data_IF_339228398442
#
_entry.id   IF_339228398442
#
_cell.length_a   1.000
_cell.length_b   1.000
_cell.length_c   1.000
_cell.angle_alpha   90.00
_cell.angle_beta   90.00
_cell.angle_gamma   90.00
#
_symmetry.space_group_name_H-M   'P 1'
#
loop_
_entity.id
_entity.type
_entity.pdbx_description
1 polymer ?
#
# COMPACT_ATOMS: atom_id res chain seq x y z
N UNK A 1 20.11 -11.50 -12.46
CA UNK A 1 18.54 -10.73 -12.33
C UNK A 1 17.93 -11.69 -13.36
N UNK A 2 17.02 -11.71 -13.45
CA UNK A 2 16.00 -12.61 -14.44
C UNK A 2 14.81 -11.03 -15.16
N UNK A 3 14.92 -10.57 -16.28
CA UNK A 3 14.29 -9.59 -16.66
C UNK A 3 12.78 -9.76 -16.09
N UNK A 4 12.24 -8.96 -16.40
CA UNK A 4 10.81 -8.47 -16.16
C UNK A 4 10.36 -8.96 -17.53
N UNK A 5 9.30 -10.03 -17.86
CA UNK A 5 9.17 -9.91 -19.39
C UNK A 5 8.35 -8.85 -20.08
N UNK A 6 8.63 -8.56 -21.42
CA UNK A 6 8.37 -7.39 -22.15
C UNK A 6 6.80 -7.27 -22.50
N UNK A 7 5.92 -7.80 -22.72
CA UNK A 7 4.51 -7.71 -22.46
C UNK A 7 3.78 -7.88 -21.08
N UNK A 8 4.33 -7.52 -19.88
CA UNK A 8 3.86 -7.70 -18.57
C UNK A 8 3.71 -6.43 -17.91
N UNK A 9 2.46 -5.92 -17.69
CA UNK A 9 2.35 -4.52 -17.22
C UNK A 9 3.41 -4.34 -15.41
N UNK A 10 3.82 -5.29 -15.16
CA UNK A 10 4.53 -5.06 -14.70
C UNK A 10 6.01 -4.44 -14.79
N UNK A 11 6.75 -4.17 -16.28
CA UNK A 11 7.70 -3.65 -16.72
C UNK A 11 6.92 -2.18 -17.10
N UNK A 12 6.08 -1.79 -17.08
CA UNK A 12 5.63 -0.23 -17.30
C UNK A 12 5.80 0.42 -15.55
N UNK A 13 5.30 -0.93 -15.11
CA UNK A 13 5.78 0.05 -13.34
C UNK A 13 6.93 0.05 -13.47
N UNK A 14 8.31 -0.85 -13.32
CA UNK A 14 9.65 -0.64 -13.76
C UNK A 14 10.09 0.74 -13.78
N UNK A 15 9.39 0.99 -15.59
CA UNK A 15 10.06 1.89 -15.69
C UNK A 15 9.50 3.67 -15.23
N UNK A 16 8.32 3.25 -15.02
CA UNK A 16 7.91 4.55 -14.00
C UNK A 16 8.02 4.59 -12.37
N UNK A 17 8.84 3.61 -11.60
CA UNK A 17 9.29 3.31 -10.49
C UNK A 17 10.75 4.30 -10.99
N UNK A 18 11.70 3.72 -11.60
CA UNK A 18 12.69 4.33 -12.55
C UNK A 18 12.90 5.57 -12.96
N UNK A 19 11.71 6.02 -13.54
CA UNK A 19 11.79 7.80 -13.81
C UNK A 19 10.96 8.37 -12.68
N UNK A 20 10.32 8.30 -11.62
CA UNK A 20 9.69 8.57 -9.94
C UNK A 20 11.57 8.86 -9.79
N UNK A 21 12.04 7.88 -9.32
CA UNK A 21 13.57 7.64 -8.43
C UNK A 21 14.31 8.97 -8.82
N UNK A 22 14.33 9.01 -10.93
CA UNK A 22 15.61 9.95 -11.12
C UNK A 22 14.80 11.36 -10.75
N UNK A 23 14.06 11.56 -10.61
CA UNK A 23 13.04 13.06 -10.90
C UNK A 23 12.98 13.44 -9.01
N UNK A 24 13.01 12.40 -8.28
CA UNK A 24 13.20 12.05 -6.90
C UNK A 24 14.34 12.82 -6.37
N UNK A 25 15.67 11.95 -7.13
CA UNK A 25 16.71 12.20 -6.71
C UNK A 25 17.34 13.89 -7.33
N UNK A 26 16.65 14.10 -8.56
CA UNK A 26 16.94 15.56 -8.59
C UNK A 26 16.02 16.59 -7.98
N UNK A 27 14.87 16.40 -7.43
CA UNK A 27 14.01 17.24 -6.74
C UNK A 27 15.24 17.80 -5.19
N UNK A 28 15.53 16.60 -5.20
CA UNK A 28 16.06 16.74 -3.32
C UNK A 28 17.97 16.86 -3.69
N UNK A 29 18.28 16.66 -4.81
CA UNK A 29 19.83 17.55 -5.36
C UNK A 29 19.22 19.18 -5.41
N UNK A 30 18.15 19.89 -5.55
CA UNK A 30 17.84 20.74 -6.27
C UNK A 30 18.92 20.97 -7.52
N UNK A 31 19.06 19.88 -8.15
CA UNK A 31 19.44 20.02 -9.91
C UNK A 31 17.95 20.27 -10.81
N UNK A 32 18.33 21.41 -11.83
CA UNK A 32 17.20 21.67 -12.50
C UNK A 32 17.18 20.40 -13.70
N UNK A 33 18.53 19.55 -13.76
CA UNK A 33 18.56 18.52 -14.95
C UNK A 33 17.48 17.86 -15.57
N UNK A 34 17.26 18.35 -16.74
CA UNK A 34 16.20 17.64 -17.65
C UNK A 34 15.83 16.24 -17.98
N UNK A 35 15.30 15.36 -16.78
CA UNK A 35 15.34 14.07 -16.83
C UNK A 35 14.51 13.69 -17.95
N UNK A 36 15.17 12.96 -19.28
CA UNK A 36 14.29 12.76 -20.15
C UNK A 36 13.10 11.41 -20.17
N UNK A 37 11.87 11.97 -20.50
CA UNK A 37 10.31 11.15 -20.26
C UNK A 37 10.95 9.56 -20.95
N UNK A 38 10.33 8.28 -20.19
CA UNK A 38 10.68 7.12 -20.86
C UNK A 38 9.20 7.12 -22.10
N UNK A 39 9.70 6.88 -22.90
CA UNK A 39 8.74 6.92 -24.39
C UNK A 39 8.02 6.22 -24.28
N UNK A 40 7.81 5.12 -23.76
CA UNK A 40 6.56 3.84 -23.27
C UNK A 40 5.54 4.82 -22.48
N UNK A 41 5.84 5.68 -21.39
CA UNK A 41 4.75 6.54 -20.66
C UNK A 41 3.87 7.73 -21.48
N UNK A 42 2.77 7.29 -21.41
CA UNK A 42 1.74 8.63 -21.94
C UNK A 42 1.67 9.83 -21.40
N UNK A 43 1.69 10.89 -21.65
CA UNK A 43 2.00 12.14 -21.42
C UNK A 43 0.97 12.63 -19.53
N UNK A 44 -0.39 11.88 -19.60
CA UNK A 44 -0.89 11.94 -18.09
C UNK A 44 -0.22 11.24 -17.19
N UNK A 45 0.88 10.15 -17.09
CA UNK A 45 1.30 9.06 -16.62
C UNK A 45 2.76 9.90 -15.89
N UNK A 46 3.17 10.33 -17.45
CA UNK A 46 4.40 11.08 -16.74
C UNK A 46 4.32 12.34 -16.19
N UNK A 47 3.28 13.16 -16.14
CA UNK A 47 2.68 14.34 -15.61
C UNK A 47 2.75 13.46 -13.61
N UNK A 48 1.30 12.72 -13.51
CA UNK A 48 1.57 11.91 -12.30
C UNK A 48 2.64 11.92 -11.45
N UNK A 49 3.78 11.16 -12.53
CA UNK A 49 4.96 10.79 -11.94
C UNK A 49 5.60 11.54 -11.80
N UNK A 50 6.05 12.86 -12.17
CA UNK A 50 6.15 14.33 -11.51
C UNK A 50 5.87 14.76 -10.38
N UNK A 51 4.60 14.73 -10.28
CA UNK A 51 3.76 15.52 -9.24
C UNK A 51 4.52 14.00 -7.87
N UNK A 52 4.00 13.12 -8.02
CA UNK A 52 4.67 12.29 -7.35
C UNK A 52 6.19 12.27 -6.49
N UNK A 53 7.20 12.25 -7.73
CA UNK A 53 8.23 12.82 -7.28
C UNK A 53 8.58 13.86 -6.84
N UNK A 54 7.63 14.82 -6.50
CA UNK A 54 8.09 16.40 -5.93
C UNK A 54 7.41 16.44 -4.77
N UNK A 55 6.25 15.58 -3.85
CA UNK A 55 5.74 15.28 -3.32
C UNK A 55 6.75 14.40 -2.13
N UNK A 56 7.42 13.48 -2.65
CA UNK A 56 8.07 12.74 -2.41
C UNK A 56 9.56 13.39 -1.71
N UNK A 57 9.87 14.12 -2.58
CA UNK A 57 11.54 15.05 -2.55
C UNK A 57 10.97 16.61 -1.04
N UNK A 58 9.57 16.48 -1.35
CA UNK A 58 9.06 17.82 -0.47
C UNK A 58 8.85 16.90 1.18
N UNK A 59 8.24 15.73 1.30
CA UNK A 59 8.18 14.61 1.99
C UNK A 59 9.82 14.76 2.63
N UNK A 60 10.54 13.92 2.01
CA UNK A 60 11.90 13.69 2.20
C UNK A 60 12.83 14.90 3.20
N UNK A 61 12.43 16.17 2.55
CA UNK A 61 13.04 17.42 3.20
C UNK A 61 12.47 17.78 4.39
N UNK A 62 11.39 17.61 5.06
CA UNK A 62 10.81 16.97 6.06
C UNK A 62 10.98 16.32 6.81
N UNK A 63 11.85 15.43 7.74
CA UNK A 63 12.01 14.75 8.29
C UNK A 63 11.22 14.98 10.00
N UNK A 64 10.71 13.89 10.55
CA UNK A 64 10.32 14.03 11.96
C UNK A 64 11.05 12.65 12.73
N UNK A 65 11.92 13.38 13.54
CA UNK A 65 12.18 12.31 14.41
C UNK A 65 11.06 12.04 15.78
N UNK A 66 10.53 11.26 15.79
CA UNK A 66 10.34 10.35 17.15
C UNK A 66 11.41 9.78 18.03
N UNK A 67 11.04 10.15 19.53
CA UNK A 67 11.66 9.50 20.54
C UNK A 67 10.90 7.97 20.74
N UNK A 68 10.77 7.37 19.72
CA UNK A 68 10.14 5.69 19.91
C UNK A 68 11.33 4.74 19.30
N UNK A 69 11.84 3.66 19.63
CA UNK A 69 12.05 2.25 19.12
C UNK A 69 11.70 1.85 18.18
N UNK A 70 11.01 1.82 17.12
CA UNK A 70 10.08 0.52 16.50
C UNK A 70 10.21 -0.91 17.05
N UNK A 71 11.93 -1.35 16.66
CA UNK A 71 12.21 -2.82 16.62
C UNK A 71 11.48 -2.74 18.82
N UNK A 72 12.20 -2.31 19.83
CA UNK A 72 11.45 -2.72 20.89
C UNK A 72 10.22 -2.50 21.28
N UNK A 73 9.42 -1.16 20.48
CA UNK A 73 7.90 -1.50 20.23
C UNK A 73 7.57 -2.40 20.12
N UNK A 74 7.96 -3.11 18.32
CA UNK A 74 6.95 -4.09 17.91
C UNK A 74 7.35 -5.43 18.96
N UNK A 75 8.38 -5.63 19.61
CA UNK A 75 8.47 -6.85 20.35
C UNK A 75 7.62 -6.98 21.60
N UNK A 76 7.61 -6.08 21.79
CA UNK A 76 6.16 -5.37 23.15
C UNK A 76 4.62 -5.94 22.35
N UNK A 77 4.53 -5.74 21.20
CA UNK A 77 3.06 -6.21 20.45
C UNK A 77 2.92 -7.51 20.74
N UNK A 78 1.93 -8.05 21.04
CA UNK A 78 0.83 -9.18 20.98
C UNK A 78 0.90 -9.86 19.44
N UNK A 79 1.47 -10.56 19.24
CA UNK A 79 1.61 -11.23 17.54
C UNK A 79 -0.09 -11.31 17.17
N UNK A 80 -0.98 -11.07 17.52
CA UNK A 80 -2.31 -10.97 16.69
C UNK A 80 -3.06 -9.42 17.90
N UNK A 81 -2.15 -8.72 18.51
CA UNK A 81 -2.64 -7.67 18.87
C UNK A 81 -3.86 -6.63 17.31
N UNK A 82 -5.07 -6.70 16.95
CA UNK A 82 -5.42 -5.43 16.38
C UNK A 82 -5.84 -4.27 16.37
N UNK A 83 -5.03 -3.69 18.21
CA UNK A 83 -5.18 -2.22 18.25
C UNK A 83 -6.20 -1.88 19.18
N UNK A 84 -7.66 -2.73 18.91
CA UNK A 84 -8.90 -2.61 19.73
C UNK A 84 -9.15 -2.64 20.79
N UNK A 85 -8.05 -3.23 21.69
CA UNK A 85 -8.18 -3.25 23.41
C UNK A 85 -7.67 -2.05 23.67
N UNK A 86 -8.25 -1.42 24.34
CA UNK A 86 -7.66 0.23 25.15
C UNK A 86 -7.09 0.34 26.61
N UNK A 87 -7.06 -1.10 26.83
CA UNK A 87 -6.05 -1.43 28.72
C UNK A 87 -4.85 -1.94 27.81
N UNK A 88 -4.88 -3.05 26.81
CA UNK A 88 -3.96 -2.98 25.81
C UNK A 88 -3.09 -1.66 25.31
N UNK A 89 -3.59 -1.12 24.58
CA UNK A 89 -2.92 0.26 24.54
C UNK A 89 -2.47 1.54 25.16
N UNK A 90 -3.41 1.85 26.35
CA UNK A 90 -2.57 2.73 27.46
C UNK A 90 -1.56 1.58 28.02
N UNK A 91 -0.83 0.21 28.45
CA UNK A 91 -0.53 -0.38 28.76
C UNK A 91 1.05 0.08 28.09
N UNK A 92 0.98 -0.10 26.34
CA UNK A 92 1.65 0.10 25.47
C UNK A 92 2.62 1.99 25.32
N UNK A 93 1.39 2.57 25.42
CA UNK A 93 1.23 4.20 25.89
C UNK A 93 2.61 4.59 27.21
N UNK A 94 1.99 3.74 27.97
CA UNK A 94 2.54 4.06 29.39
C UNK A 94 4.29 3.96 28.89
N UNK A 95 4.88 2.32 28.50
CA UNK A 95 5.78 1.88 28.58
C UNK A 95 6.50 2.62 27.11
N UNK A 96 5.92 3.32 25.94
CA UNK A 96 6.19 4.03 24.83
C UNK A 96 5.68 5.03 24.49
N UNK A 97 5.67 6.34 25.29
CA UNK A 97 5.02 7.33 25.29
C UNK A 97 5.29 8.50 24.01
N UNK A 98 4.47 8.76 23.11
CA UNK A 98 4.64 9.84 22.36
C UNK A 98 5.08 11.04 22.99
N UNK A 99 5.73 11.90 22.64
CA UNK A 99 5.57 12.96 22.89
C UNK A 99 4.09 13.92 22.19
N UNK A 100 4.26 15.09 21.97
CA UNK A 100 3.29 15.99 22.04
C UNK A 100 2.66 15.92 20.62
N UNK A 101 1.33 16.15 20.74
CA UNK A 101 0.19 15.49 19.47
C UNK A 101 0.53 16.61 18.37
N UNK A 102 0.67 16.22 17.49
CA UNK A 102 1.46 17.16 16.03
C UNK A 102 -0.40 16.74 15.15
N UNK A 103 -0.96 17.91 14.76
CA UNK A 103 -1.14 17.66 13.17
C UNK A 103 -0.08 17.96 11.89
N UNK A 104 -0.29 17.13 10.98
CA UNK A 104 1.04 17.74 10.28
C UNK A 104 -0.25 17.93 8.42
N UNK A 105 0.19 19.07 8.63
CA UNK A 105 -0.52 19.26 7.31
C UNK A 105 0.09 19.09 5.84
N UNK A 106 1.90 19.13 6.03
CA UNK A 106 3.03 19.37 5.18
C UNK A 106 3.25 17.58 4.43
N UNK A 107 3.99 17.37 3.29
CA UNK A 107 4.73 16.54 3.16
C UNK A 107 5.38 15.92 3.84
N UNK A 108 6.09 15.03 4.66
CA UNK A 108 6.87 14.63 5.88
C UNK A 108 6.66 12.63 5.83
N UNK A 109 8.59 13.04 6.42
CA UNK A 109 8.31 11.34 7.04
C UNK A 109 9.10 11.08 8.33
N UNK A 110 8.27 10.49 9.18
CA UNK A 110 8.01 10.13 9.69
C UNK A 110 9.48 9.07 10.60
N UNK A 111 10.29 9.55 11.28
CA UNK A 111 11.36 8.14 11.65
C UNK A 111 11.22 8.26 13.30
N UNK A 112 11.98 6.58 13.57
CA UNK A 112 12.48 6.07 15.06
C UNK A 112 13.24 6.96 15.29
N UNK A 113 13.80 6.73 16.93
CA UNK A 113 14.78 7.22 17.55
C UNK A 113 16.19 6.61 16.61
N UNK A 114 16.29 5.28 16.29
CA UNK A 114 17.54 5.16 15.05
C UNK A 114 17.64 5.44 13.75
N UNK A 115 16.75 6.35 13.23
CA UNK A 115 16.54 6.81 11.94
C UNK A 115 15.61 5.91 10.81
N UNK A 116 15.33 4.87 11.39
CA UNK A 116 14.35 3.73 10.48
C UNK A 116 12.83 4.93 10.49
N UNK A 117 12.22 4.49 9.33
CA UNK A 117 11.26 4.82 8.46
C UNK A 117 9.75 4.61 9.46
N UNK A 118 9.22 5.22 9.87
CA UNK A 118 7.86 4.42 10.58
C UNK A 118 7.00 4.56 9.49
N UNK A 119 6.73 6.20 8.49
CA UNK A 119 5.77 6.22 7.59
C UNK A 119 5.99 7.66 6.94
N UNK A 120 5.55 7.46 5.60
CA UNK A 120 5.45 8.54 4.83
C UNK A 120 3.74 9.18 4.28
N UNK A 121 4.22 10.10 4.46
CA UNK A 121 2.83 10.93 4.62
C UNK A 121 2.90 12.04 3.09
N UNK A 122 2.27 11.99 2.69
CA UNK A 122 2.55 12.72 0.77
C UNK A 122 0.86 13.50 0.30
N UNK A 123 0.60 14.45 1.47
CA UNK A 123 -0.61 15.18 1.11
C UNK A 123 -0.56 15.48 -0.67
N UNK A 124 -1.78 15.54 -1.41
CA UNK A 124 -1.79 16.18 -2.50
C UNK A 124 -0.67 15.05 -4.27
N UNK A 125 -0.16 14.12 -3.58
CA UNK A 125 0.46 13.24 -4.21
C UNK A 125 -0.05 12.31 -5.45
N UNK A 126 -1.62 12.24 -5.13
CA UNK A 126 -2.34 11.92 -6.62
C UNK A 126 -2.90 13.13 -7.41
N UNK A 127 -2.71 12.95 -8.66
CA UNK A 127 -3.63 14.14 -9.10
C UNK A 127 -5.12 13.61 -9.91
N UNK A 128 -5.76 15.07 -9.74
CA UNK A 128 -7.06 14.76 -10.11
C UNK A 128 -7.21 14.26 -10.33
N UNK A 129 -6.37 14.21 -11.98
CA UNK A 129 -6.84 13.00 -12.98
C UNK A 129 -6.53 11.65 -13.00
N UNK A 130 -5.93 11.33 -11.61
CA UNK A 130 -5.86 10.21 -11.48
C UNK A 130 -6.65 9.38 -10.77
N UNK A 131 -7.46 10.66 -9.52
CA UNK A 131 -7.95 10.45 -8.82
C UNK A 131 -9.71 10.53 -9.09
N UNK A 132 -10.10 10.90 -10.56
CA UNK A 132 -11.30 10.72 -11.33
C UNK A 132 -11.15 8.72 -12.07
N UNK A 133 -10.13 8.41 -12.50
CA UNK A 133 -9.93 7.39 -12.86
C UNK A 133 -10.46 6.18 -11.93
N UNK A 134 -9.49 6.41 -10.25
CA UNK A 134 -9.80 5.57 -9.61
C UNK A 134 -11.25 5.64 -9.65
N UNK A 135 -11.79 6.50 -9.07
CA UNK A 135 -13.44 6.84 -8.70
C UNK A 135 -14.13 5.88 -9.35
N UNK A 136 -13.58 6.72 -11.00
CA UNK A 136 -14.53 5.47 -12.24
C UNK A 136 -14.60 4.57 -12.26
N UNK A 137 -13.03 3.98 -11.72
CA UNK A 137 -13.02 2.31 -11.85
C UNK A 137 -13.25 1.74 -10.75
N UNK A 138 -13.78 2.04 -9.49
CA UNK A 138 -14.67 2.02 -7.98
C UNK A 138 -16.03 1.80 -8.61
N UNK A 139 -16.50 3.28 -9.41
CA UNK A 139 -18.41 2.62 -9.79
C UNK A 139 -17.85 1.34 -10.44
N UNK A 140 -17.15 1.26 -11.54
CA UNK A 140 -17.07 0.21 -12.03
C UNK A 140 -17.72 -1.40 -11.07
N UNK A 141 -16.83 -1.55 -10.28
CA UNK A 141 -16.88 -2.43 -9.17
C UNK A 141 -18.22 -2.42 -8.27
N UNK A 142 -19.45 -1.57 -8.68
CA UNK A 142 -20.46 -1.02 -7.64
C UNK A 142 -20.57 -2.91 -7.03
N UNK A 143 -21.26 -3.92 -8.28
CA UNK A 143 -21.37 -4.87 -8.45
C UNK A 143 -21.22 -5.85 -7.15
N UNK A 144 -19.42 -5.91 -7.24
CA UNK A 144 -18.06 -6.54 -6.17
C UNK A 144 -18.73 -6.28 -4.69
N UNK A 145 -18.77 -4.76 -5.26
CA UNK A 145 -18.57 -3.72 -3.52
C UNK A 145 -19.76 -3.70 -2.71
N UNK A 146 -21.57 -4.21 -3.22
CA UNK A 146 -22.64 -4.42 -2.55
C UNK A 146 -22.27 -5.92 -1.89
N UNK A 147 -21.80 -6.78 -2.97
CA UNK A 147 -21.67 -8.30 -2.77
C UNK A 147 -20.50 -8.33 -1.40
N UNK A 148 -19.80 -7.70 -1.35
CA UNK A 148 -18.61 -7.64 0.16
C UNK A 148 -19.63 -7.13 1.23
N UNK A 149 -20.47 -6.55 1.46
CA UNK A 149 -21.16 -6.26 2.59
C UNK A 149 -22.26 -7.27 3.16
N UNK A 150 -21.74 -7.83 4.66
CA UNK A 150 -22.51 -8.86 5.18
C UNK A 150 -23.71 -8.40 6.26
N UNK A 151 -25.05 -8.71 6.72
CA UNK A 151 -25.71 -8.71 7.66
C UNK A 151 -25.11 -9.34 9.29
N UNK A 152 -24.14 -9.82 9.33
CA UNK A 152 -23.36 -10.78 10.51
C UNK A 152 -23.00 -9.66 11.30
N UNK A 153 -22.65 -10.49 12.53
CA UNK A 153 -22.29 -9.95 13.90
C UNK A 153 -20.82 -8.72 13.37
N UNK A 154 -20.32 -7.88 14.40
CA UNK A 154 -19.55 -7.03 14.88
C UNK A 154 -17.99 -7.72 14.55
N UNK A 155 -18.28 -8.70 15.04
CA UNK A 155 -17.00 -9.69 14.74
C UNK A 155 -16.37 -9.79 13.60
N UNK A 156 -17.16 -9.54 12.18
CA UNK A 156 -16.28 -9.49 10.71
C UNK A 156 -16.80 -8.03 10.67
N UNK A 157 -15.73 -6.80 11.61
CA UNK A 157 -16.25 -5.66 11.17
C UNK A 157 -15.46 -5.19 9.97
N UNK A 158 -14.78 -5.24 8.95
CA UNK A 158 -14.38 -4.70 7.79
C UNK A 158 -15.69 -5.11 6.70
N UNK A 159 -16.27 -5.89 6.81
CA UNK A 159 -17.59 -5.77 5.80
C UNK A 159 -18.59 -6.35 6.44
N UNK A 160 -19.11 -5.86 7.73
CA UNK A 160 -20.37 -5.58 8.72
C UNK A 160 -21.22 -4.32 8.33
N UNK A 161 -22.28 -4.43 7.42
CA UNK A 161 -22.89 -3.88 6.85
C UNK A 161 -23.09 -2.42 7.36
N UNK A 162 -23.06 -2.61 8.92
CA UNK A 162 -23.32 -1.45 9.66
C UNK A 162 -22.36 -0.09 9.78
N UNK A 163 -20.79 -0.52 9.22
CA UNK A 163 -19.83 0.54 9.31
C UNK A 163 -19.89 0.90 8.18
N UNK A 164 -20.72 1.01 6.89
CA UNK A 164 -20.75 1.34 5.73
C UNK A 164 -21.88 2.59 5.59
N UNK A 165 -21.85 3.81 4.98
CA UNK A 165 -23.01 4.27 4.92
C UNK A 165 -23.17 4.54 3.22
N UNK A 166 -24.27 4.87 2.63
CA UNK A 166 -24.93 5.67 1.62
C UNK A 166 -23.96 6.62 0.60
N UNK A 167 -23.72 6.34 -0.38
CA UNK A 167 -23.46 7.44 -1.00
C UNK A 167 -24.16 8.81 -1.01
N UNK A 168 -23.26 9.96 -0.92
CA UNK A 168 -24.43 11.05 -0.80
C UNK A 168 -24.33 11.53 -2.30
N UNK A 169 -23.62 11.30 -2.97
CA UNK A 169 -24.33 11.53 -4.76
C UNK A 169 -24.94 10.30 -5.51
N UNK A 170 -25.17 9.02 -4.58
CA UNK A 170 -26.07 8.03 -4.95
C UNK A 170 -24.72 7.47 -6.29
N UNK A 171 -24.14 8.05 -6.68
CA UNK A 171 -22.74 7.54 -7.42
C UNK A 171 -22.03 6.02 -7.09
N UNK A 172 -22.25 6.16 -6.02
CA UNK A 172 -20.63 4.96 -5.40
C UNK A 172 -21.67 3.78 -4.57
N UNK A 173 -20.72 2.99 -4.97
CA UNK A 173 -21.30 1.68 -3.79
C UNK A 173 -20.36 1.19 -2.60
N UNK A 174 -21.11 1.36 -1.65
CA UNK A 174 -20.26 1.14 -0.62
C UNK A 174 -19.95 -0.19 -0.52
N UNK A 175 -18.74 -0.98 0.16
CA UNK A 175 -17.98 -2.32 0.14
C UNK A 175 -16.98 -1.86 0.73
N UNK A 176 -16.23 -3.16 0.41
CA UNK A 176 -14.91 -3.06 0.91
C UNK A 176 -14.36 -5.13 0.00
N UNK A 177 -13.64 -4.52 -1.48
CA UNK A 177 -13.10 -5.82 -1.80
C UNK A 177 -11.62 -6.06 -1.81
N UNK A 178 -10.97 -7.38 -1.58
CA UNK A 178 -9.55 -7.56 -1.75
C UNK A 178 -9.60 -8.15 -3.38
N UNK A 179 -8.32 -7.96 -4.19
CA UNK A 179 -7.84 -7.96 -5.72
C UNK A 179 -6.52 -8.83 -5.15
N UNK A 180 -6.24 -9.68 -5.42
CA UNK A 180 -4.71 -10.41 -5.79
C UNK A 180 -4.93 -11.42 -6.90
N UNK A 181 -4.18 -11.18 -7.67
CA UNK A 181 -3.34 -11.60 -8.91
C UNK A 181 -3.07 -13.32 -8.54
N UNK A 182 -2.52 -13.46 -7.22
CA UNK A 182 -1.96 -14.78 -5.95
C UNK A 182 -2.23 -14.14 -4.84
N UNK A 183 -2.61 -15.22 -4.08
CA UNK A 183 -2.49 -15.16 -2.69
C UNK A 183 -3.46 -16.25 -2.01
N UNK A 184 -3.32 -16.98 -0.90
CA UNK A 184 -3.62 -17.55 0.14
C UNK A 184 -4.79 -17.77 0.79
N UNK A 185 -5.85 -18.44 0.84
CA UNK A 185 -6.74 -18.35 1.18
C UNK A 185 -6.45 -18.22 3.03
N UNK A 186 -7.53 -17.35 3.55
CA UNK A 186 -7.39 -17.10 4.76
C UNK A 186 -7.34 -18.82 6.01
N UNK A 187 -6.24 -18.80 6.28
CA UNK A 187 -6.10 -19.93 7.37
C UNK A 187 -5.44 -21.19 6.66
N UNK A 188 -4.97 -20.97 4.85
CA UNK A 188 -4.54 -21.72 4.53
C UNK A 188 -3.24 -21.15 4.21
N UNK A 189 -2.70 -20.34 5.05
CA UNK A 189 -1.00 -19.93 5.07
C UNK A 189 -0.40 -20.83 4.98
N UNK A 190 0.90 -20.88 4.23
CA UNK A 190 2.04 -21.65 5.26
C UNK A 190 2.96 -20.67 6.60
N UNK A 191 2.89 -21.42 7.76
CA UNK A 191 3.66 -20.54 8.51
C UNK A 191 4.78 -21.76 8.32
N UNK A 192 6.07 -21.13 8.16
CA UNK A 192 7.55 -21.94 8.09
C UNK A 192 8.12 -22.54 7.34
N UNK A 193 8.77 -23.15 7.01
CA UNK A 193 9.35 -24.05 5.88
C UNK A 193 9.54 -25.32 6.67
N UNK A 194 9.29 -26.45 6.16
CA UNK A 194 8.66 -26.34 4.59
C UNK A 194 7.30 -26.80 4.34
N UNK A 195 7.36 -25.91 2.83
CA UNK A 195 5.87 -26.07 2.90
C UNK A 195 4.72 -27.28 2.75
N UNK A 196 4.54 -28.12 4.25
CA UNK A 196 3.85 -29.19 4.20
C UNK A 196 2.16 -29.43 3.80
N UNK A 197 1.83 -28.08 3.75
CA UNK A 197 0.41 -27.99 4.36
C UNK A 197 -0.81 -28.48 2.66
N UNK A 198 0.02 -28.17 1.58
CA UNK A 198 -0.89 -29.08 0.05
C UNK A 198 -1.36 -27.67 -0.44
N UNK A 199 -1.20 -26.76 0.07
CA UNK A 199 -2.41 -25.55 -0.21
C UNK A 199 -1.04 -24.58 -0.99
N UNK A 200 -1.67 -23.97 -2.61
CA UNK A 200 -1.00 -23.56 -2.82
C UNK A 200 -2.26 -22.08 -3.28
N UNK A 201 -1.04 -21.14 -3.86
CA UNK A 201 -1.69 -19.46 -3.54
C UNK A 201 -2.65 -19.70 -4.69
N UNK A 202 -3.52 -19.11 -4.98
CA UNK A 202 -5.06 -19.13 -5.83
C UNK A 202 -5.21 -17.54 -6.54
N UNK A 203 -5.59 -17.43 -7.57
CA UNK A 203 -6.41 -15.84 -7.92
C UNK A 203 -7.81 -15.38 -6.99
N UNK A 204 -7.55 -14.27 -6.05
CA UNK A 204 -8.82 -14.01 -5.66
C UNK A 204 -10.31 -14.13 -5.95
N UNK A 205 -11.50 -14.01 -5.00
CA UNK A 205 -12.69 -14.47 -5.84
C UNK A 205 -12.83 -13.11 -6.65
N UNK A 206 -12.42 -12.20 -6.27
CA UNK A 206 -12.88 -10.99 -6.53
C UNK A 206 -12.39 -10.98 -8.31
N UNK A 207 -11.16 -10.91 -8.83
CA UNK A 207 -10.56 -11.32 -9.77
C UNK A 207 -10.73 -12.69 -10.62
N UNK A 208 -11.73 -13.56 -10.22
CA UNK A 208 -12.19 -14.83 -10.58
C UNK A 208 -13.44 -14.38 -11.13
N UNK A 209 -14.40 -13.41 -11.01
CA UNK A 209 -15.74 -13.39 -11.08
C UNK A 209 -15.85 -12.08 -11.93
N UNK A 210 -17.37 -11.89 -12.61
CA UNK A 210 -17.58 -10.89 -13.85
C UNK A 210 -17.09 -9.57 -13.16
N UNK A 211 -16.41 -8.96 -14.56
CA UNK A 211 -15.36 -7.86 -13.84
C UNK A 211 -13.89 -7.50 -13.53
N UNK A 212 -13.59 -9.00 -13.06
CA UNK A 212 -12.09 -9.16 -12.33
C UNK A 212 -10.92 -8.76 -13.63
N UNK A 213 -11.07 -9.11 -14.64
CA UNK A 213 -10.34 -8.60 -15.62
C UNK A 213 -10.60 -7.25 -15.97
N UNK A 214 -11.53 -6.91 -16.34
CA UNK A 214 -12.06 -4.82 -16.60
C UNK A 214 -11.10 -3.90 -15.32
N UNK A 215 -10.89 -4.75 -13.60
CA UNK A 215 -10.75 -4.19 -12.32
C UNK A 215 -9.21 -4.10 -12.76
N UNK A 216 -8.33 -5.17 -13.38
CA UNK A 216 -7.14 -4.95 -13.42
C UNK A 216 -6.44 -4.00 -14.26
N UNK A 217 -7.60 -3.52 -15.14
CA UNK A 217 -7.12 -2.39 -16.81
C UNK A 217 -7.28 -1.08 -15.66
N UNK A 218 -8.44 -1.03 -14.99
CA UNK A 218 -9.02 0.10 -14.43
C UNK A 218 -7.90 0.90 -13.84
N UNK A 219 -7.38 -0.31 -12.83
CA UNK A 219 -6.40 0.08 -12.11
C UNK A 219 -4.45 0.27 -12.24
N UNK A 220 -4.32 0.43 -13.47
CA UNK A 220 -2.72 0.14 -13.58
C UNK A 220 -2.36 1.99 -13.41
N UNK A 221 -2.68 2.59 -13.65
CA UNK A 221 -2.13 3.53 -13.31
C UNK A 221 -1.72 3.69 -11.56
N UNK A 222 -3.12 3.90 -10.42
CA UNK A 222 -2.69 3.86 -9.32
C UNK A 222 -2.27 2.95 -8.87
N UNK A 223 -2.06 1.31 -9.36
CA UNK A 223 -1.06 0.04 -9.24
C UNK A 223 0.21 0.68 -9.43
N UNK A 224 0.56 1.61 -10.53
CA UNK A 224 1.72 1.73 -10.61
C UNK A 224 2.55 3.10 -10.02
N UNK A 225 1.73 3.95 -9.83
CA UNK A 225 1.92 5.03 -8.88
C UNK A 225 2.39 4.97 -7.32
N UNK A 226 1.47 3.94 -6.70
CA UNK A 226 1.73 3.50 -5.90
C UNK A 226 3.00 2.23 -5.42
N UNK A 227 3.48 1.76 -6.38
CA UNK A 227 4.55 0.85 -6.52
C UNK A 227 5.93 1.91 -7.11
N UNK A 228 5.95 2.95 -7.78
CA UNK A 228 6.66 3.93 -7.75
C UNK A 228 7.15 5.28 -6.73
N UNK A 229 5.83 4.97 -5.71
CA UNK A 229 6.02 5.79 -4.71
C UNK A 229 6.89 4.35 -3.84
N UNK A 230 6.61 3.62 -3.41
CA UNK A 230 7.52 1.96 -2.78
C UNK A 230 8.84 2.29 -3.03
N UNK A 231 9.27 2.34 -4.31
CA UNK A 231 10.24 1.94 -4.59
C UNK A 231 11.53 3.22 -4.08
N UNK A 232 10.54 4.76 -4.01
CA UNK A 232 11.38 5.41 -3.19
C UNK A 232 11.65 5.24 -1.69
N UNK A 233 10.52 4.89 -1.00
CA UNK A 233 10.10 5.18 0.05
C UNK A 233 10.94 3.88 1.02
N UNK A 234 10.95 2.48 0.36
CA UNK A 234 11.05 1.31 0.43
C UNK A 234 12.43 0.60 -0.39
N UNK A 235 13.27 0.95 -1.14
CA UNK A 235 13.65 0.25 -2.44
C UNK A 235 14.33 -1.55 -2.40
N UNK A 236 14.11 -1.63 -1.00
CA UNK A 236 14.88 -3.45 -0.76
C UNK A 236 13.44 -3.64 -0.69
N UNK A 237 12.29 -3.23 -0.06
CA UNK A 237 11.11 -4.27 -0.29
C UNK A 237 10.33 -4.19 -1.46
N UNK A 238 10.85 -3.29 -2.37
CA UNK A 238 10.02 -3.00 -3.67
C UNK A 238 10.93 -4.00 -4.93
N UNK A 239 12.23 -4.01 -4.51
CA UNK A 239 12.51 -5.38 -5.58
C UNK A 239 12.28 -6.92 -5.00
N UNK A 240 12.18 -6.96 -3.77
CA UNK A 240 11.88 -7.73 -2.79
C UNK A 240 10.50 -8.64 -3.34
N UNK A 241 9.80 -7.69 -3.95
CA UNK A 241 8.59 -7.98 -4.18
C UNK A 241 8.49 -8.47 -5.62
N UNK A 242 9.37 -7.30 -6.32
CA UNK A 242 9.29 -7.66 -7.80
C UNK A 242 9.69 -9.27 -8.44
N UNK A 243 10.64 -9.43 -7.43
CA UNK A 243 11.67 -10.97 -6.85
C UNK A 243 10.20 -12.03 -6.79
N UNK A 244 9.65 -11.57 -6.41
CA UNK A 244 8.34 -12.51 -5.52
C UNK A 244 7.37 -12.72 -7.06
N UNK A 245 7.09 -11.98 -7.25
CA UNK A 245 6.16 -11.80 -8.45
C UNK A 245 6.56 -12.49 -9.52
N UNK A 246 8.03 -12.36 -10.37
CA UNK A 246 8.77 -12.70 -11.34
C UNK A 246 8.45 -14.27 -10.90
N UNK A 247 9.00 -15.06 -10.05
CA UNK A 247 8.97 -15.93 -9.04
C UNK A 247 8.04 -16.80 -9.12
N UNK A 248 6.39 -16.31 -8.91
CA UNK A 248 5.33 -16.99 -8.74
C UNK A 248 4.64 -17.30 -10.57
N UNK A 249 5.16 -16.15 -11.37
CA UNK A 249 4.82 -16.24 -12.72
C UNK A 249 5.41 -17.81 -12.75
N UNK A 250 6.72 -18.21 -13.04
CA UNK A 250 7.47 -19.12 -13.03
C UNK A 250 7.20 -20.17 -12.88
N UNK A 251 6.66 -20.33 -12.03
CA UNK A 251 5.89 -21.49 -10.53
C UNK A 251 4.67 -21.96 -11.16
N UNK A 252 3.82 -20.80 -11.60
CA UNK A 252 2.64 -20.77 -12.34
C UNK A 252 2.20 -21.31 -13.77
N UNK A 253 3.53 -20.91 -14.54
CA UNK A 253 3.73 -21.26 -15.72
C UNK A 253 4.30 -23.14 -16.04
N UNK A 254 4.79 -23.47 -14.26
CA UNK A 254 5.49 -24.89 -14.23
C UNK A 254 4.31 -25.83 -14.02
N UNK A 255 3.49 -24.93 -13.53
CA UNK A 255 2.01 -25.47 -13.11
C UNK A 255 1.08 -25.70 -13.74
N UNK A 256 1.34 -24.79 -14.72
CA UNK A 256 -0.47 -25.08 -15.70
C UNK A 256 -0.95 -24.18 -15.49
N UNK A 257 -1.10 -23.10 -14.43
CA UNK A 257 -2.12 -22.50 -13.67
C UNK A 257 -2.46 -21.07 -14.75
N UNK A 258 -2.30 -21.47 -16.02
CA UNK A 258 -2.91 -19.94 -17.43
C UNK A 258 -3.78 -18.52 -16.64
N UNK A 259 -5.07 -19.15 -15.83
CA UNK A 259 -5.66 -17.80 -15.16
C UNK A 259 -4.61 -16.95 -14.49
N UNK A 260 -3.99 -17.64 -13.07
CA UNK A 260 -3.06 -16.81 -12.70
C UNK A 260 -1.94 -16.41 -13.40
N UNK A 261 -1.32 -17.19 -14.33
CA UNK A 261 -0.40 -16.46 -15.53
C UNK A 261 -0.89 -15.00 -16.14
N UNK A 262 -2.19 -15.04 -16.48
CA UNK A 262 -2.66 -14.00 -17.17
C UNK A 262 -2.99 -13.13 -16.26
N UNK A 263 -3.39 -13.17 -15.08
CA UNK A 263 -3.66 -11.76 -13.84
C UNK A 263 -2.45 -11.39 -13.52
N UNK A 264 -1.18 -12.36 -13.45
CA UNK A 264 0.36 -11.76 -12.95
C UNK A 264 0.75 -10.64 -14.64
N UNK A 265 0.10 -11.13 -15.04
CA UNK A 265 0.41 -10.36 -16.71
C UNK A 265 0.26 -9.27 -16.59
N UNK A 266 -1.13 -8.77 -16.28
CA UNK A 266 -1.70 -7.70 -16.45
C UNK A 266 -1.72 -6.73 -15.27
N UNK A 267 -0.58 -7.33 -14.14
CA UNK A 267 -0.86 -7.27 -12.55
C UNK A 267 0.00 -5.77 -12.95
N UNK A 268 -0.45 -4.91 -12.85
CA UNK A 268 0.36 -3.28 -12.94
C UNK A 268 1.32 -3.00 -11.22
N UNK A 269 0.84 -3.91 -10.43
CA UNK A 269 1.67 -3.40 -8.97
C UNK A 269 2.85 -3.99 -8.43
N UNK A 270 3.76 -3.97 -8.10
CA UNK A 270 4.63 -4.71 -6.81
C UNK A 270 4.21 -5.21 -5.93
N UNK A 271 2.81 -4.15 -5.54
CA UNK A 271 1.98 -5.32 -4.01
C UNK A 271 1.46 -6.38 -4.63
N UNK A 272 1.43 -7.30 -3.88
CA UNK A 272 0.54 -8.51 -4.42
C UNK A 272 -0.61 -8.29 -4.00
N UNK A 273 -1.91 -7.61 -3.61
CA UNK A 273 -2.88 -7.32 -2.96
C UNK A 273 -3.57 -5.82 -2.93
N UNK A 274 -4.36 -5.70 -3.47
CA UNK A 274 -4.65 -4.38 -3.51
C UNK A 274 -6.69 -4.68 -2.50
N UNK A 275 -7.15 -3.36 -1.45
CA UNK A 275 -8.15 -3.66 -0.86
C UNK A 275 -8.88 -2.16 -1.84
N UNK A 276 -10.18 -1.85 -2.24
CA UNK A 276 -10.56 -0.66 -2.63
C UNK A 276 -12.10 -0.92 -1.27
N UNK A 277 -11.91 0.05 -0.36
CA UNK A 277 -12.66 0.04 0.63
C UNK A 277 -13.39 1.53 0.12
N UNK A 278 -14.63 1.23 0.20
CA UNK A 278 -15.55 3.10 -0.35
C UNK A 278 -16.55 2.68 0.96
N UNK A 279 -17.15 4.12 1.42
CA UNK A 279 -17.32 4.64 1.99
C UNK A 279 -17.31 3.41 3.73
N UNK A 280 -16.62 2.95 3.81
CA UNK A 280 -16.75 2.31 5.31
C UNK A 280 -16.05 2.70 6.61
N UNK A 281 -16.36 3.06 7.66
CA UNK A 281 -15.43 3.40 8.73
C UNK A 281 -14.62 2.85 8.65
N UNK A 282 -13.91 3.39 9.55
CA UNK A 282 -12.37 3.14 9.94
C UNK A 282 -11.96 3.78 11.50
N UNK A 283 -12.28 2.42 12.31
CA UNK A 283 -12.12 2.84 13.39
C UNK A 283 -10.54 2.64 14.36
N UNK A 284 -10.11 2.89 15.00
CA UNK A 284 -8.82 2.52 15.37
C UNK A 284 -8.38 1.03 15.64
N UNK A 285 -6.99 0.85 15.02
CA UNK A 285 -6.85 -0.53 14.50
C UNK A 285 -5.60 -0.11 13.95
N UNK A 286 -5.01 -1.61 14.23
CA UNK A 286 -3.77 -2.18 13.56
C UNK A 286 -4.14 -3.72 12.68
N UNK A 287 -3.02 -3.86 11.61
CA UNK A 287 -3.34 -4.71 11.27
C UNK A 287 -2.27 -6.32 11.03
N UNK A 288 -2.39 -6.71 12.30
CA UNK A 288 -1.51 -7.67 12.92
C UNK A 288 -0.95 -8.94 11.76
N UNK A 289 -1.63 -8.69 10.74
CA UNK A 289 -1.03 -10.22 10.38
C UNK A 289 0.41 -9.71 9.05
N UNK A 290 0.57 -7.94 9.14
CA UNK A 290 1.48 -7.72 8.26
C UNK A 290 3.37 -7.58 8.93
N UNK A 291 3.69 -7.94 8.04
CA UNK A 291 5.11 -7.56 8.36
C UNK A 291 5.55 -6.08 9.43
N UNK A 292 6.26 -6.28 10.12
CA UNK A 292 6.66 -4.87 10.99
C UNK A 292 7.53 -3.82 10.32
N UNK A 293 8.48 -4.62 9.06
CA UNK A 293 9.24 -4.06 8.07
C UNK A 293 8.24 -3.36 6.57
N UNK A 294 6.86 -4.34 6.39
CA UNK A 294 6.45 -4.13 5.26
C UNK A 294 5.80 -2.31 5.10
N UNK A 295 5.92 -2.19 4.50
CA UNK A 295 4.74 -1.12 4.00
C UNK A 295 3.49 -1.34 3.25
N UNK A 296 2.67 -0.80 3.53
CA UNK A 296 1.14 -0.55 2.99
C UNK A 296 0.85 0.88 2.47
N UNK A 297 0.52 1.07 1.10
CA UNK A 297 0.62 2.28 0.39
C UNK A 297 -0.94 2.66 0.86
N UNK A 298 -1.37 3.85 1.21
CA UNK A 298 -3.05 3.85 0.82
C UNK A 298 -3.24 5.16 0.55
N UNK A 299 -3.81 5.11 -0.60
CA UNK A 299 -4.35 6.29 -1.38
C UNK A 299 -5.78 6.63 -1.01
N UNK A 300 -5.99 7.85 -0.81
CA UNK A 300 -7.62 8.79 -0.52
C UNK A 300 -8.01 8.95 -1.78
N UNK A 301 -9.54 8.71 -2.29
CA UNK A 301 -10.05 9.48 -3.71
C UNK A 301 -11.47 9.59 -2.83
N UNK A 302 -12.41 10.22 -3.98
CA UNK A 302 -13.76 10.47 -3.84
C UNK A 302 -13.78 12.33 -3.60
N UNK A 303 -14.92 12.04 -2.88
CA UNK A 303 -15.85 13.38 -2.38
C UNK A 303 -16.14 13.42 -0.84
N UNK A 304 -15.01 14.03 -0.22
CA UNK A 304 -15.24 14.34 1.22
C UNK A 304 -14.13 15.30 1.52
N UNK A 305 -14.75 16.27 2.51
CA UNK A 305 -14.00 16.72 3.49
C UNK A 305 -13.55 16.60 5.05
N UNK A 306 -13.10 17.61 5.37
CA UNK A 306 -12.57 16.86 6.85
C UNK A 306 -11.97 15.98 7.30
N UNK A 307 -11.11 15.03 6.15
CA UNK A 307 -10.34 14.07 6.54
C UNK A 307 -9.40 13.67 7.25
N UNK A 308 -9.35 12.85 8.49
CA UNK A 308 -8.65 12.50 9.43
C UNK A 308 -8.21 12.06 10.04
N UNK A 309 -6.33 11.12 9.70
CA UNK A 309 -6.28 9.83 10.29
C UNK A 309 -5.36 10.12 11.28
N UNK A 310 -6.14 9.72 12.16
CA UNK A 310 -5.32 9.53 13.76
C UNK A 310 -4.20 8.14 13.73
N UNK A 311 -2.82 8.27 14.28
CA UNK A 311 -1.69 7.69 14.28
C UNK A 311 -1.70 7.42 15.59
N UNK A 312 -2.36 7.02 16.75
CA UNK A 312 -2.72 7.34 17.90
C UNK A 312 -1.66 7.03 19.04
N UNK A 313 -0.86 6.02 18.53
CA UNK A 313 0.42 5.02 19.02
C UNK A 313 1.48 6.21 19.20
N UNK A 314 1.48 7.32 18.07
CA UNK A 314 2.60 8.04 17.50
C UNK A 314 2.36 9.71 17.89
N UNK A 315 1.19 9.97 18.50
CA UNK A 315 0.69 11.06 18.84
C UNK A 315 0.49 11.87 17.40
N UNK A 316 0.46 11.58 16.47
CA UNK A 316 0.01 12.14 15.10
C UNK A 316 -1.03 12.34 14.60
N UNK A 317 -1.87 13.14 14.00
CA UNK A 317 -2.70 13.02 13.10
C UNK A 317 -2.17 13.84 11.88
N UNK A 318 -3.01 13.33 10.79
CA UNK A 318 -2.79 13.49 9.15
C UNK A 318 -3.82 14.32 8.84
N UNK A 319 -3.78 15.23 8.32
CA UNK A 319 -4.52 16.04 7.23
C UNK A 319 -4.99 14.94 6.03
N UNK A 320 -5.49 14.07 6.04
CA UNK A 320 -5.84 13.03 4.98
C UNK A 320 -7.08 13.46 3.73
N UNK A 321 -6.76 14.65 3.40
CA UNK A 321 -7.49 15.12 2.25
C UNK A 321 -7.40 14.03 1.02
N UNK A 322 -8.06 14.59 0.01
CA UNK A 322 -8.11 13.85 -1.27
C UNK A 322 -6.90 13.90 -1.89
N UNK A 323 -6.42 12.96 -2.92
CA UNK A 323 -5.18 12.72 -3.49
C UNK A 323 -3.67 12.50 -2.77
N UNK A 324 -4.32 12.29 -1.23
CA UNK A 324 -2.74 11.92 -0.30
C UNK A 324 -2.72 10.33 -0.02
N UNK A 325 -1.29 10.28 -0.53
CA UNK A 325 -0.84 8.40 -0.04
C UNK A 325 -0.31 8.59 1.11
N UNK A 326 -0.63 7.63 1.97
CA UNK A 326 0.23 7.20 3.07
C UNK A 326 1.19 5.76 3.31
N UNK A 327 2.35 6.13 3.00
CA UNK A 327 3.02 5.00 3.38
C UNK A 327 3.75 4.57 4.83
N UNK A 328 2.93 3.08 5.21
CA UNK A 328 3.49 2.84 6.49
C UNK A 328 3.57 1.53 6.75
N UNK A 329 3.40 0.42 8.00
CA UNK A 329 3.52 -0.74 8.39
C UNK A 329 2.17 -0.42 9.14
N UNK A 330 1.15 -1.44 8.70
CA UNK A 330 -0.20 -1.05 9.52
C UNK A 330 -0.30 -2.36 10.87
N UNK A 331 1.25 -3.23 10.64
CA UNK A 331 1.29 -3.85 12.04
C UNK A 331 2.03 -2.75 13.03
N UNK A 332 2.80 -2.16 12.85
CA UNK A 332 3.05 -0.38 14.00
C UNK A 332 2.41 0.11 14.30
N UNK A 333 1.67 0.52 13.43
CA UNK A 333 0.83 2.08 13.29
C UNK A 333 -0.41 1.77 13.39
N UNK A 334 -1.02 2.40 14.80
CA UNK A 334 -2.04 2.18 15.49
C UNK A 334 -3.18 3.33 14.54
N UNK A 335 -3.71 2.85 13.65
CA UNK A 335 -4.20 3.72 12.64
C UNK A 335 -6.11 3.86 12.78
N UNK A 336 -6.92 5.06 12.41
CA UNK A 336 -8.19 5.10 12.15
C UNK A 336 -8.44 6.74 11.10
N UNK A 337 -9.18 6.37 10.43
CA UNK A 337 -9.64 7.48 9.78
C UNK A 337 -10.77 8.17 10.00
N UNK A 338 -11.32 9.64 9.83
CA UNK A 338 -12.71 10.21 9.99
C UNK A 338 -12.29 10.81 9.07
N UNK A 339 -14.23 11.24 8.32
CA UNK A 339 -14.26 12.97 7.20
C UNK A 339 -16.02 12.43 7.55
N UNK A 340 -16.49 13.32 5.95
CA UNK A 340 -17.56 13.54 5.70
C UNK A 340 -17.84 13.74 4.53
N UNK A 341 -18.35 12.84 4.49
CA UNK A 341 -18.93 12.82 2.42
C UNK A 341 -18.59 11.12 1.88
N UNK A 342 -17.89 11.21 0.31
CA UNK A 342 -17.95 9.72 -0.42
C UNK A 342 -16.23 9.70 0.02
N UNK A 343 -15.97 9.05 0.40
CA UNK A 343 -14.72 8.28 0.86
C UNK A 343 -14.19 6.66 0.00
N UNK A 344 -13.01 7.42 -0.85
CA UNK A 344 -12.67 5.99 -1.49
C UNK A 344 -11.39 5.85 -0.77
N UNK A 345 -10.84 4.46 -0.44
CA UNK A 345 -9.42 4.17 -0.05
C UNK A 345 -8.78 3.00 -0.84
N UNK A 346 -7.78 3.35 -1.31
CA UNK A 346 -7.07 2.05 -2.25
C UNK A 346 -6.02 1.91 -1.56
N UNK A 347 -6.05 0.62 -0.87
CA UNK A 347 -5.17 0.20 -0.37
C UNK A 347 -4.11 -0.87 -0.44
N UNK A 348 -2.71 -0.94 -1.42
CA UNK A 348 -1.68 -1.66 -1.57
C UNK A 348 -0.83 -2.55 -0.44
N UNK A 349 -1.06 -3.26 -1.07
CA UNK A 349 -0.08 -4.03 0.50
C UNK A 349 0.21 -5.72 -0.06
N UNK A 350 1.12 -6.19 0.61
CA UNK A 350 1.59 -7.37 1.02
C UNK A 350 1.42 -8.82 1.62
N UNK A 351 1.11 -9.47 0.89
CA UNK A 351 0.98 -11.12 2.05
C UNK A 351 2.44 -11.86 2.23
N UNK A 352 2.81 -11.42 2.87
CA UNK A 352 4.51 -12.04 3.20
C UNK A 352 4.22 -13.82 3.16
N UNK A 353 3.33 -14.48 3.03
CA UNK A 353 3.09 -16.08 2.95
C UNK A 353 3.54 -15.68 1.87
N UNK A 354 3.03 -15.38 0.29
CA UNK A 354 3.66 -15.20 -0.76
C UNK A 354 5.59 -15.32 -1.07
N UNK A 355 6.29 -14.34 -0.09
CA UNK A 355 7.39 -14.23 -0.06
C UNK A 355 8.32 -15.38 0.83
N UNK A 356 7.42 -15.83 1.55
CA UNK A 356 7.77 -17.88 2.62
C UNK A 356 7.66 -18.34 1.37
N UNK A 357 6.71 -18.70 0.42
CA UNK A 357 6.32 -19.48 -0.53
C UNK A 357 7.31 -19.58 -1.68
N UNK A 358 7.47 -18.39 -2.04
CA UNK A 358 8.64 -18.39 -2.59
C UNK A 358 9.97 -18.37 -2.14
N UNK A 359 10.68 -18.30 -0.77
CA UNK A 359 11.67 -18.58 -0.83
C UNK A 359 12.47 -16.95 -0.83
N UNK A 360 11.75 -15.59 -1.05
CA UNK A 360 12.40 -14.47 -1.05
C UNK A 360 12.23 -13.62 0.35
N UNK A 361 13.77 -13.41 0.36
CA UNK A 361 14.08 -13.43 1.63
C UNK A 361 13.34 -11.77 1.94
N UNK A 362 13.00 -11.53 3.34
CA UNK A 362 12.07 -10.45 3.54
C UNK A 362 13.25 -9.31 3.59
N UNK A 363 13.36 -7.83 3.43
CA UNK A 363 13.91 -6.72 3.57
C UNK A 363 13.88 -6.48 5.31
N UNK A 364 15.09 -6.00 5.47
CA UNK A 364 14.91 -5.22 6.89
C UNK A 364 13.99 -3.55 6.65
N UNK A 365 13.85 -2.93 8.23
CA UNK A 365 13.16 -1.80 7.70
C UNK A 365 13.68 -0.99 6.82
N UNK A 366 13.32 0.19 6.06
CA UNK A 366 13.36 1.29 5.46
C UNK A 366 14.33 2.07 6.51
N UNK A 367 15.17 2.67 6.33
CA UNK A 367 15.69 3.88 6.90
C UNK A 367 16.47 5.46 5.79
N UNK A 368 16.31 5.71 6.48
CA UNK A 368 15.98 7.59 6.38
C UNK A 368 17.17 7.75 5.25
N UNK A 369 18.69 7.19 5.75
CA UNK A 369 19.84 7.45 5.15
C UNK A 369 20.19 6.28 3.95
N UNK A 370 19.26 5.04 3.96
CA UNK A 370 19.52 4.03 2.60
C UNK A 370 18.86 5.20 1.39
N UNK A 371 19.06 5.86 1.16
CA UNK A 371 18.34 6.81 -0.16
C UNK A 371 19.87 7.28 -0.92
N UNK A 372 20.92 6.85 -0.15
CA UNK A 372 22.28 7.14 -0.82
C UNK A 372 21.93 5.71 -1.82
N UNK A 373 22.07 5.94 -2.80
CA UNK A 373 21.85 5.07 -3.81
C UNK A 373 23.35 4.44 -4.23
N UNK A 374 23.90 3.23 -3.29
CA UNK A 374 24.95 2.17 -3.89
C UNK A 374 24.43 0.97 -4.51
N UNK A 375 23.83 1.21 -6.14
CA UNK A 375 23.25 0.58 -6.96
C UNK A 375 24.54 -0.37 -7.11
N UNK A 376 25.84 -0.80 -6.46
CA UNK A 376 26.97 -1.42 -6.51
C UNK A 376 26.51 -2.98 -5.93
N UNK A 377 25.47 -3.31 -5.86
CA UNK A 377 25.10 -4.97 -5.46
C UNK A 377 25.84 -5.92 -6.88
N UNK A 378 26.85 -6.00 -7.02
CA UNK A 378 27.71 -7.20 -7.35
C UNK A 378 27.09 -8.02 -8.82
N UNK A 379 28.05 -7.12 -9.60
CA UNK A 379 27.68 -7.60 -11.54
C UNK A 379 27.74 -10.10 -11.74
#
# INVERSE_FOLDING_TARGET
MTSVPPDWALLTTCIASDFVQQLFDCNVAGNQQSILPPLTLDVPTMLACRQLARVLADAYSNPIQLDLDMIWYNEALDKCSNGRIAKHEEALLQKFPHGSERLLEKPSVILDSAGRIILWYLPDAISPWIQAEMEEATVGMGSLLKKSMTSGAETKWRTFSGNFHNSDRHRLTPGCINLAPCWFQQGREPYGFPLSDGFSPEVSATLKGEGGPEVIISMQHSALLASAALWVMHPKLYWASVTTQIKLARWAVAHGLSDMCTRLQFWASVFNCAAVICNRQCPLHRDPRFTPEGFDVMTSVGHYCNGLMTLSNLGIQLQYNLGAIVGCSGHIVRHGVTYTGDCIVWAWFMHDSLHNFMGTPRPSYGTYMDVDWDVSVSA
#
